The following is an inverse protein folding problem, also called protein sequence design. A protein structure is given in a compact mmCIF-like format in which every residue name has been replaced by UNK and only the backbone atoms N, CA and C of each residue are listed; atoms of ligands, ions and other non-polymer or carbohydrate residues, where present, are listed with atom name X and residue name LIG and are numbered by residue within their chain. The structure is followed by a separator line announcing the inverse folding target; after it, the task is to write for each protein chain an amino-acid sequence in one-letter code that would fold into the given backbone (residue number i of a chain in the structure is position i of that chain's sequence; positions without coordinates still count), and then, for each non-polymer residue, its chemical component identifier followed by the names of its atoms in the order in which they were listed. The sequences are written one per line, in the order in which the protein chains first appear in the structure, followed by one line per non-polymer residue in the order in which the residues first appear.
data_IF_557648478991
#
_entry.id   IF_557648478991
#
_cell.length_a   1.000
_cell.length_b   1.000
_cell.length_c   1.000
_cell.angle_alpha   90.00
_cell.angle_beta   90.00
_cell.angle_gamma   90.00
#
_symmetry.space_group_name_H-M   'P 1'
#
loop_
_entity.id
_entity.type
_entity.pdbx_description
1 polymer ?
#
# COMPACT_ATOMS: atom_id res chain seq x y z
N UNK A 1 15.02 12.87 -5.57
CA UNK A 1 13.71 12.99 -5.41
C UNK A 1 12.66 11.97 -6.21
N UNK A 2 12.14 11.28 -5.92
CA UNK A 2 10.63 10.36 -6.28
C UNK A 2 9.49 10.84 -6.60
N UNK A 3 8.73 10.28 -7.67
CA UNK A 3 7.48 10.49 -7.68
C UNK A 3 6.58 9.85 -6.98
N UNK A 4 5.35 10.20 -6.61
CA UNK A 4 4.07 8.86 -6.13
C UNK A 4 4.02 7.45 -6.15
N UNK A 5 4.64 7.47 -7.95
CA UNK A 5 4.38 6.16 -8.15
C UNK A 5 6.19 5.11 -8.15
N UNK A 6 6.92 5.91 -7.36
CA UNK A 6 7.94 5.50 -6.40
C UNK A 6 8.94 5.57 -7.83
N UNK A 7 8.74 6.07 -8.75
CA UNK A 7 10.31 6.13 -9.60
C UNK A 7 10.92 7.18 -9.35
N UNK A 8 12.41 7.26 -9.47
CA UNK A 8 13.28 8.15 -9.20
C UNK A 8 13.03 8.72 -10.28
N UNK A 9 12.92 10.48 -9.77
CA UNK A 9 12.92 11.54 -10.68
C UNK A 9 14.25 12.21 -10.77
N UNK A 10 15.11 12.03 -10.30
CA UNK A 10 16.25 13.23 -9.56
C UNK A 10 17.73 12.61 -8.52
N UNK A 11 18.73 12.43 -8.69
CA UNK A 11 19.32 12.11 -8.24
C UNK A 11 20.98 13.35 -8.18
N UNK A 12 21.49 13.63 -7.28
CA UNK A 12 22.53 14.63 -7.15
C UNK A 12 23.61 14.09 -7.85
N UNK A 13 24.51 14.62 -8.89
CA UNK A 13 25.32 14.06 -9.46
C UNK A 13 25.50 13.03 -10.12
N UNK A 14 24.22 12.25 -10.32
CA UNK A 14 24.12 10.98 -10.84
C UNK A 14 24.91 10.35 -12.15
N UNK A 15 25.00 11.93 -13.22
CA UNK A 15 26.12 12.14 -14.26
C UNK A 15 27.51 11.85 -13.98
N UNK A 16 27.66 11.87 -13.20
CA UNK A 16 29.02 11.70 -12.18
C UNK A 16 29.65 9.95 -12.20
N UNK A 17 28.59 9.52 -12.15
CA UNK A 17 28.64 8.02 -11.65
C UNK A 17 28.54 6.84 -12.98
N UNK A 18 29.69 6.59 -13.30
CA UNK A 18 29.96 5.65 -14.13
C UNK A 18 29.13 4.07 -13.89
N UNK A 19 27.88 3.56 -15.20
CA UNK A 19 26.54 2.68 -15.09
C UNK A 19 25.70 3.01 -13.89
N UNK A 20 25.51 4.32 -14.07
CA UNK A 20 24.36 4.74 -12.80
C UNK A 20 23.03 4.41 -13.79
N UNK A 21 22.30 3.42 -13.17
CA UNK A 21 20.83 3.20 -14.06
C UNK A 21 19.61 3.99 -13.29
N UNK A 22 19.35 4.51 -13.71
CA UNK A 22 17.91 5.60 -13.54
C UNK A 22 16.72 4.68 -12.67
N UNK A 23 16.24 3.39 -14.17
CA UNK A 23 15.49 2.89 -14.00
C UNK A 23 15.69 1.63 -12.74
N UNK A 24 16.64 1.20 -12.56
CA UNK A 24 16.37 0.25 -11.25
C UNK A 24 17.02 0.97 -9.80
N UNK A 25 16.84 2.42 -10.02
CA UNK A 25 17.19 2.90 -8.31
C UNK A 25 15.85 3.69 -8.01
N UNK A 26 14.76 2.95 -8.35
CA UNK A 26 13.24 3.34 -8.05
C UNK A 26 13.57 3.10 -6.62
N UNK A 27 12.07 3.23 -5.84
CA UNK A 27 11.52 2.54 -4.37
C UNK A 27 11.44 1.29 -4.58
N UNK A 28 11.53 0.26 -3.94
CA UNK A 28 10.92 -1.01 -3.63
C UNK A 28 9.08 -1.33 -3.55
N UNK A 29 8.39 -1.52 -4.48
CA UNK A 29 6.72 -1.83 -4.41
C UNK A 29 6.54 -2.63 -3.25
N UNK A 30 5.61 -2.47 -2.68
CA UNK A 30 4.33 -3.23 -1.76
C UNK A 30 2.71 -3.37 -2.83
N UNK A 31 2.82 -4.80 -2.28
CA UNK A 31 1.33 -4.88 -2.98
C UNK A 31 0.11 -4.34 -2.27
N UNK A 32 -0.35 -3.05 -2.96
CA UNK A 32 -1.40 -2.40 -2.52
C UNK A 32 -2.94 -2.79 -2.79
N UNK A 33 -3.82 -3.27 -1.40
CA UNK A 33 -5.73 -3.64 -2.34
C UNK A 33 -6.26 -2.66 -1.60
N UNK A 34 -7.33 -2.09 -2.22
CA UNK A 34 -8.48 -1.39 -1.02
C UNK A 34 -9.47 -2.63 -1.14
N UNK A 35 -10.13 -2.61 0.23
CA UNK A 35 -11.70 -3.40 0.49
C UNK A 35 -12.05 -3.12 1.39
N UNK A 36 -13.70 -2.85 1.15
CA UNK A 36 -14.60 -2.05 2.30
C UNK A 36 -14.03 -0.82 2.75
N UNK A 37 -13.73 -0.16 1.64
CA UNK A 37 -12.56 0.96 2.13
C UNK A 37 -11.50 1.39 2.90
N UNK A 38 -10.82 0.09 3.21
CA UNK A 38 -9.82 0.23 3.91
C UNK A 38 -8.26 -0.35 3.00
N UNK A 39 -7.21 0.08 3.35
CA UNK A 39 -6.42 0.07 2.68
C UNK A 39 -5.24 -1.28 3.59
N UNK A 40 -5.01 -2.22 2.12
CA UNK A 40 -4.45 -3.61 2.92
C UNK A 40 -3.14 -3.67 2.19
N UNK A 41 -2.12 -4.19 2.68
CA UNK A 41 -0.38 -4.36 2.11
C UNK A 41 -0.37 -5.32 2.00
N UNK A 42 0.60 -5.89 1.24
CA UNK A 42 1.25 -7.46 1.17
C UNK A 42 2.59 -7.27 0.85
N UNK A 43 3.68 -7.53 1.69
CA UNK A 43 5.18 -7.46 1.48
C UNK A 43 5.44 -8.83 -0.23
N UNK A 44 4.90 -9.69 -0.48
CA UNK A 44 4.92 -10.47 -1.42
C UNK A 44 3.92 -10.19 -1.80
N UNK A 45 4.60 -9.79 -3.60
CA UNK A 45 4.20 -8.92 -4.77
C UNK A 45 3.24 -10.06 -5.45
N UNK A 46 3.34 -11.46 -4.98
CA UNK A 46 2.68 -12.45 -5.88
C UNK A 46 1.61 -13.15 -5.09
N UNK A 47 1.27 -12.16 -3.62
CA UNK A 47 0.01 -12.35 -2.68
C UNK A 47 -1.65 -12.54 -3.52
N UNK A 48 -2.38 -13.74 -3.64
CA UNK A 48 -3.24 -13.53 -4.30
C UNK A 48 -4.52 -12.39 -3.60
N UNK A 49 -5.44 -11.73 -4.27
CA UNK A 49 -5.95 -10.61 -3.72
C UNK A 49 -7.36 -10.61 -2.80
N UNK A 50 -7.12 -10.15 -1.81
CA UNK A 50 -7.69 -9.93 -0.70
C UNK A 50 -9.24 -10.59 -0.83
N UNK A 51 -9.99 -9.57 -2.07
CA UNK A 51 -11.51 -9.95 -2.69
C UNK A 51 -11.22 -11.86 -3.08
N UNK A 52 -10.17 -12.05 -3.36
CA UNK A 52 -10.31 -14.06 -3.66
C UNK A 52 -10.31 -14.91 -2.15
N UNK A 53 -9.75 -14.36 -1.57
CA UNK A 53 -8.89 -15.23 -0.06
C UNK A 53 -10.27 -14.98 1.09
N UNK A 54 -10.87 -13.92 0.78
CA UNK A 54 -11.98 -13.73 1.50
C UNK A 54 -13.22 -13.11 0.92
N UNK A 55 -13.78 -14.02 -0.15
CA UNK A 55 -15.12 -13.13 -0.88
C UNK A 55 -16.25 -12.97 -0.50
N UNK A 56 -16.76 -13.92 0.74
CA UNK A 56 -18.10 -13.40 1.41
C UNK A 56 -17.81 -12.03 2.19
N UNK A 57 -16.56 -11.36 2.74
CA UNK A 57 -16.05 -11.14 3.65
C UNK A 57 -16.90 -9.48 3.42
N UNK A 58 -16.39 -9.28 1.88
CA UNK A 58 -17.14 -7.91 1.76
C UNK A 58 -18.29 -7.76 1.47
N UNK A 59 -19.41 -8.71 1.49
CA UNK A 59 -20.88 -8.90 1.49
C UNK A 59 -21.49 -8.81 3.05
N UNK A 60 -20.50 -9.54 3.95
CA UNK A 60 -21.02 -9.41 5.21
C UNK A 60 -20.59 -8.24 5.98
N UNK A 61 -19.34 -7.38 5.54
CA UNK A 61 -18.94 -6.03 6.30
C UNK A 61 -20.16 -5.07 5.95
N UNK A 62 -20.41 -5.06 4.21
CA UNK A 62 -20.95 -4.04 3.47
C UNK A 62 -22.93 -4.62 4.17
N UNK A 63 -23.21 -5.53 4.50
CA UNK A 63 -24.65 -6.06 5.19
C UNK A 63 -24.52 -5.18 6.67
N UNK A 64 -23.32 -5.30 7.23
CA UNK A 64 -23.54 -4.59 8.96
C UNK A 64 -22.86 -3.28 8.84
N UNK A 65 -22.59 -2.44 7.62
CA UNK A 65 -21.92 -1.00 7.81
C UNK A 65 -22.15 -1.05 6.21
N UNK A 66 -23.65 -0.40 6.28
CA UNK A 66 -23.89 0.08 4.78
C UNK A 66 -23.00 1.32 4.16
N UNK A 67 -22.56 1.98 5.35
CA UNK A 67 -21.90 3.01 4.39
C UNK A 67 -19.91 2.98 4.97
N UNK A 68 -19.86 2.16 5.38
CA UNK A 68 -18.57 1.51 5.35
C UNK A 68 -17.30 2.78 4.65
N UNK A 69 -17.17 2.59 3.10
CA UNK A 69 -16.70 3.51 2.66
C UNK A 69 -16.77 5.03 2.86
N UNK A 70 -17.73 5.69 3.67
CA UNK A 70 -17.71 7.16 3.92
C UNK A 70 -16.83 7.05 5.54
N UNK A 71 -16.35 6.00 6.36
CA UNK A 71 -16.07 6.42 7.31
C UNK A 71 -14.71 7.32 7.52
N UNK A 72 -14.93 8.17 8.84
CA UNK A 72 -13.57 8.80 8.53
C UNK A 72 -12.94 8.71 10.05
N UNK A 73 -11.68 9.02 10.20
CA UNK A 73 -10.96 9.02 11.30
C UNK A 73 -11.63 10.22 12.32
N UNK A 74 -11.92 9.15 13.55
CA UNK A 74 -12.43 10.10 14.26
C UNK A 74 -11.39 10.32 15.89
N UNK A 75 -10.46 8.82 16.10
CA UNK A 75 -9.20 8.95 16.99
C UNK A 75 -8.64 7.87 16.75
N UNK A 76 -7.52 8.07 17.10
CA UNK A 76 -6.23 7.08 17.02
C UNK A 76 -5.64 6.59 18.01
N UNK A 77 -5.08 5.83 18.80
CA UNK A 77 -4.28 5.18 19.84
C UNK A 77 -3.43 3.96 19.61
N UNK A 78 -2.71 4.56 20.20
CA UNK A 78 -1.17 3.70 19.62
C UNK A 78 -0.69 2.90 21.22
N UNK A 79 -0.83 1.91 20.95
CA UNK A 79 -0.20 0.77 22.11
C UNK A 79 1.33 -0.07 21.71
N UNK A 80 1.99 0.08 22.31
CA UNK A 80 2.99 -0.99 22.46
C UNK A 80 3.39 -2.19 23.63
N UNK A 81 2.68 -2.81 22.52
CA UNK A 81 2.49 -4.25 23.96
C UNK A 81 3.54 -5.22 23.94
N UNK A 82 3.79 -6.21 24.89
CA UNK A 82 4.88 -7.26 25.06
C UNK A 82 4.22 -7.93 25.15
N UNK A 83 4.44 -9.26 24.30
CA UNK A 83 3.41 -10.24 24.47
C UNK A 83 4.51 -11.41 25.38
#
# INVERSE_FOLDING_TARGET
SFGLDGKLIHVRNAENVPGFCKDNAGLTPVRVEEFCGLIFVNLDMNARPLAELAASLNDEIRARCPDVDKLVPARKLTYEMKA
#
